data_IF_012262201009
#
_entry.id   IF_012262201009
#
_cell.length_a   1.000
_cell.length_b   1.000
_cell.length_c   1.000
_cell.angle_alpha   90.00
_cell.angle_beta   90.00
_cell.angle_gamma   90.00
#
_symmetry.space_group_name_H-M   'P 1'
#
loop_
_entity.id
_entity.type
_entity.pdbx_description
1 polymer ?
#
# COMPACT_ATOMS: atom_id res chain seq x y z
N UNK A 1 -29.89 28.47 0.70
CA UNK A 1 -30.36 27.51 0.62
C UNK A 1 -29.04 26.62 0.34
N UNK A 2 -28.81 25.93 0.92
CA UNK A 2 -27.25 24.83 1.45
C UNK A 2 -27.75 23.34 0.27
N UNK A 3 -27.12 23.57 -0.90
CA UNK A 3 -26.58 22.57 -1.61
C UNK A 3 -25.84 21.68 -1.25
N UNK A 4 -26.95 20.54 -0.42
CA UNK A 4 -26.06 19.21 -0.17
C UNK A 4 -25.31 18.49 -1.43
N UNK A 5 -24.18 17.91 -1.49
CA UNK A 5 -23.19 17.94 -2.60
C UNK A 5 -23.72 15.85 -3.44
N UNK A 6 -24.56 16.14 -4.38
CA UNK A 6 -25.30 15.65 -5.13
C UNK A 6 -23.80 14.01 -5.22
N UNK A 7 -22.96 14.75 -5.38
CA UNK A 7 -21.35 13.73 -5.44
C UNK A 7 -21.27 13.08 -4.22
N UNK A 8 -21.44 13.64 -3.02
CA UNK A 8 -21.04 12.49 -1.97
C UNK A 8 -22.35 11.00 -2.26
N UNK A 9 -22.91 11.22 -2.75
CA UNK A 9 -23.96 10.00 -2.91
C UNK A 9 -23.40 9.45 -4.26
N UNK A 10 -23.01 9.99 -5.35
CA UNK A 10 -22.03 9.32 -6.33
C UNK A 10 -20.77 8.21 -6.34
N UNK A 11 -20.03 8.98 -5.22
CA UNK A 11 -19.44 8.38 -4.63
C UNK A 11 -19.31 7.46 -3.68
N UNK A 12 -20.05 7.44 -3.06
CA UNK A 12 -21.01 6.17 -2.11
C UNK A 12 -21.14 5.04 -3.20
N UNK A 13 -21.81 5.48 -4.33
CA UNK A 13 -22.56 4.27 -4.89
C UNK A 13 -21.47 3.17 -5.58
N UNK A 14 -20.41 3.54 -5.77
CA UNK A 14 -19.28 3.12 -6.21
C UNK A 14 -17.92 2.73 -5.58
N UNK A 15 -18.05 2.88 -3.81
CA UNK A 15 -17.00 2.85 -3.01
C UNK A 15 -18.25 2.13 -2.14
N UNK A 16 -18.90 1.67 -1.74
CA UNK A 16 -20.00 1.33 -0.54
C UNK A 16 -20.50 0.21 -0.90
N UNK A 17 -19.46 -0.69 -1.54
CA UNK A 17 -19.24 -2.26 -1.83
C UNK A 17 -18.42 -3.26 -0.86
N UNK A 18 -17.93 -2.40 0.62
CA UNK A 18 -17.25 -3.45 1.06
C UNK A 18 -17.27 -3.02 3.07
N UNK A 19 -17.06 -3.15 3.28
CA UNK A 19 -16.87 -3.09 5.16
C UNK A 19 -15.79 -2.38 5.02
N UNK A 20 -15.62 -0.76 5.40
CA UNK A 20 -14.33 -0.74 5.88
C UNK A 20 -13.14 -1.07 6.71
N UNK A 21 -13.13 -2.43 6.07
CA UNK A 21 -11.89 -3.31 6.92
C UNK A 21 -10.57 -3.35 5.55
N UNK A 22 -9.24 -2.50 6.17
CA UNK A 22 -8.62 -1.96 5.05
C UNK A 22 -7.93 -2.76 4.57
N UNK A 23 -8.77 -3.40 3.31
CA UNK A 23 -8.14 -4.63 2.51
C UNK A 23 -8.06 -3.97 0.92
N UNK A 24 -7.83 -3.43 0.51
CA UNK A 24 -7.15 -3.44 -0.93
C UNK A 24 -6.60 -4.10 -1.32
N UNK A 25 -7.40 -5.51 -1.62
CA UNK A 25 -6.66 -6.57 -2.35
C UNK A 25 -6.98 -5.66 -3.59
N UNK A 26 -5.59 -5.68 -4.87
CA UNK A 26 -5.73 -5.40 -5.75
C UNK A 26 -6.68 -5.36 -6.52
N UNK A 27 -7.48 -4.45 -7.09
CA UNK A 27 -7.75 -4.48 -8.84
C UNK A 27 -6.93 -4.78 -9.18
N UNK A 28 -6.80 -6.01 -10.48
CA UNK A 28 -6.13 -5.76 -11.77
C UNK A 28 -5.84 -4.22 -12.14
N UNK A 29 -5.16 -3.56 -12.26
CA UNK A 29 -5.29 -2.28 -12.90
C UNK A 29 -5.88 -2.43 -13.97
N UNK A 30 -7.08 -1.08 -14.28
CA UNK A 30 -7.77 -1.40 -15.44
C UNK A 30 -7.05 -1.22 -16.60
N UNK A 31 -7.19 -1.99 -17.55
CA UNK A 31 -6.48 -1.94 -18.77
C UNK A 31 -6.43 -0.72 -19.33
N UNK A 32 -5.52 -0.25 -19.90
CA UNK A 32 -5.53 1.28 -20.83
C UNK A 32 -6.94 0.74 -21.82
N UNK A 33 -7.64 1.80 -21.80
CA UNK A 33 -8.79 1.88 -22.95
C UNK A 33 -7.99 1.92 -24.02
N UNK A 34 -7.63 0.39 -24.39
CA UNK A 34 -7.70 0.28 -26.53
C UNK A 34 -8.62 0.70 -27.00
N UNK A 35 -7.75 1.68 -27.63
CA UNK A 35 -8.43 2.40 -29.04
C UNK A 35 -8.60 1.22 -30.25
N UNK A 36 -10.40 0.80 -30.14
CA UNK A 36 -10.20 0.67 -31.80
C UNK A 36 -9.83 -0.55 -32.50
N UNK A 37 -10.99 -1.78 -31.51
CA UNK A 37 -11.32 -2.91 -32.88
C UNK A 37 -13.27 -2.14 -33.08
N UNK A 38 -13.62 -2.18 -34.70
CA UNK A 38 -14.54 -1.88 -34.84
C UNK A 38 -16.11 -2.37 -34.02
N UNK A 39 -16.76 -1.57 -33.56
CA UNK A 39 -17.65 -2.17 -32.13
C UNK A 39 -18.81 -2.54 -33.38
N UNK A 40 -18.90 -4.27 -33.00
CA UNK A 40 -20.16 -4.64 -33.72
C UNK A 40 -21.76 -3.84 -33.65
N UNK A 41 -22.67 -4.14 -34.16
CA UNK A 41 -23.83 -3.34 -33.98
C UNK A 41 -25.08 -4.00 -33.18
N UNK A 42 -24.36 -6.02 -32.81
CA UNK A 42 -24.78 -6.18 -31.25
C UNK A 42 -24.25 -5.55 -30.12
N UNK A 43 -22.60 -4.94 -30.36
CA UNK A 43 -22.22 -4.30 -29.15
C UNK A 43 -22.40 -2.88 -28.78
N UNK A 44 -23.24 -2.23 -30.01
CA UNK A 44 -24.04 -0.99 -29.69
C UNK A 44 -25.06 -1.14 -29.03
N UNK A 45 -25.98 -1.96 -29.37
CA UNK A 45 -27.09 -2.00 -28.63
C UNK A 45 -27.11 -2.48 -27.50
N UNK A 46 -26.13 -3.64 -27.05
CA UNK A 46 -25.84 -4.03 -25.49
C UNK A 46 -24.94 -2.98 -24.81
N UNK A 47 -24.19 -1.58 -25.63
CA UNK A 47 -23.91 -0.98 -24.99
C UNK A 47 -24.88 0.46 -24.72
N UNK A 48 -25.69 0.93 -25.24
CA UNK A 48 -26.97 1.27 -24.80
C UNK A 48 -27.82 0.93 -23.99
N UNK A 49 -28.19 -0.33 -23.96
CA UNK A 49 -28.54 -0.83 -22.65
C UNK A 49 -28.47 -1.25 -21.50
N UNK A 50 -26.81 -1.08 -21.26
CA UNK A 50 -26.09 -1.58 -20.20
C UNK A 50 -26.27 0.04 -19.86
N UNK A 51 -26.07 1.07 -20.71
CA UNK A 51 -26.31 2.28 -19.78
C UNK A 51 -27.35 3.20 -19.18
N UNK A 52 -28.42 2.46 -20.12
CA UNK A 52 -30.16 2.90 -19.57
C UNK A 52 -30.22 2.48 -18.01
N UNK A 53 -29.74 0.97 -18.22
CA UNK A 53 -29.98 0.34 -17.01
C UNK A 53 -29.14 0.45 -15.22
N UNK A 54 -27.84 1.08 -15.94
CA UNK A 54 -27.01 1.83 -15.09
C UNK A 54 -27.34 2.62 -14.73
N UNK A 55 -28.05 3.91 -15.15
CA UNK A 55 -28.55 4.81 -14.90
C UNK A 55 -29.79 4.86 -14.56
N UNK A 56 -31.09 4.31 -14.35
CA UNK A 56 -32.01 3.44 -13.96
C UNK A 56 -31.41 2.61 -12.68
N UNK A 57 -30.63 2.14 -12.32
CA UNK A 57 -30.49 1.58 -11.01
C UNK A 57 -29.73 2.48 -10.29
N UNK A 58 -28.55 3.22 -10.46
CA UNK A 58 -28.01 4.20 -9.17
C UNK A 58 -28.86 5.75 -9.57
N UNK A 59 -29.97 5.72 -9.89
CA UNK A 59 -30.51 7.11 -10.10
C UNK A 59 -30.12 8.22 -10.55
N UNK A 60 -28.60 8.02 -11.62
CA UNK A 60 -28.39 9.12 -12.24
C UNK A 60 -29.37 9.51 -13.68
N UNK A 61 -28.66 11.05 -13.02
CA UNK A 61 -30.11 12.41 -14.02
C UNK A 61 -29.12 12.83 -15.42
N UNK A 62 -30.15 13.47 -16.17
CA UNK A 62 -29.30 13.66 -17.28
C UNK A 62 -27.56 14.52 -16.92
N UNK A 63 -27.15 15.42 -16.02
CA UNK A 63 -26.37 15.87 -15.65
C UNK A 63 -25.30 14.99 -15.43
N UNK A 64 -25.14 13.84 -14.93
CA UNK A 64 -24.64 12.78 -15.10
C UNK A 64 -23.74 12.38 -16.52
N UNK A 65 -23.03 12.24 -17.05
CA UNK A 65 -22.35 11.48 -18.48
C UNK A 65 -21.73 10.14 -17.47
N UNK A 66 -22.19 9.48 -18.69
CA UNK A 66 -22.20 7.76 -18.21
C UNK A 66 -20.72 7.83 -19.23
N UNK A 67 -19.90 7.23 -19.14
CA UNK A 67 -19.20 6.43 -20.75
C UNK A 67 -18.55 5.33 -20.83
N UNK A 68 -18.91 4.25 -21.30
CA UNK A 68 -18.85 2.38 -20.98
C UNK A 68 -17.61 2.39 -22.47
N UNK A 69 -16.76 1.91 -21.35
CA UNK A 69 -15.98 1.55 -22.31
C UNK A 69 -15.84 0.14 -23.59
N UNK A 70 -14.95 -0.52 -24.12
CA UNK A 70 -15.41 -1.43 -25.37
C UNK A 70 -15.69 -3.05 -24.46
N UNK A 71 -16.51 -3.48 -24.69
CA UNK A 71 -17.04 -4.83 -24.30
C UNK A 71 -16.00 -5.97 -24.60
N UNK A 72 -14.74 -6.25 -23.60
CA UNK A 72 -13.61 -6.78 -23.16
C UNK A 72 -14.05 -8.57 -23.03
N UNK A 73 -13.92 -9.58 -23.68
CA UNK A 73 -13.52 -10.88 -22.56
C UNK A 73 -13.62 -11.17 -21.74
N UNK A 74 -13.93 -11.46 -20.31
CA UNK A 74 -14.10 -11.29 -19.19
C UNK A 74 -13.35 -12.74 -19.23
N UNK A 75 -12.65 -12.95 -17.96
CA UNK A 75 -12.02 -13.95 -17.15
C UNK A 75 -13.36 -14.81 -16.72
N UNK A 76 -14.77 -14.56 -16.66
CA UNK A 76 -15.76 -15.28 -16.55
C UNK A 76 -16.39 -15.53 -17.61
N UNK A 77 -16.63 -16.69 -18.11
CA UNK A 77 -16.84 -17.27 -19.71
C UNK A 77 -17.75 -15.88 -20.26
N UNK A 78 -19.05 -16.50 -19.60
CA UNK A 78 -20.01 -15.85 -20.61
C UNK A 78 -20.44 -14.69 -20.04
N UNK A 79 -19.63 -13.69 -19.38
CA UNK A 79 -19.57 -12.06 -19.15
C UNK A 79 -18.85 -11.52 -19.92
N UNK A 80 -18.93 -9.70 -20.33
CA UNK A 80 -17.66 -9.07 -20.87
C UNK A 80 -17.34 -8.33 -19.78
N UNK A 81 -15.87 -8.13 -19.57
CA UNK A 81 -15.19 -7.15 -18.94
C UNK A 81 -15.72 -5.46 -19.71
N UNK A 82 -16.21 -4.45 -18.63
CA UNK A 82 -16.59 -3.49 -19.22
C UNK A 82 -16.65 -2.46 -18.71
N UNK A 83 -15.16 -1.09 -19.00
CA UNK A 83 -14.96 -0.10 -18.23
C UNK A 83 -16.21 0.96 -18.63
N UNK A 84 -16.31 1.52 -17.27
CA UNK A 84 -17.25 2.43 -16.71
C UNK A 84 -16.35 3.76 -16.28
N UNK A 85 -16.73 4.77 -16.96
CA UNK A 85 -16.51 6.04 -16.81
C UNK A 85 -17.88 6.86 -16.10
N UNK A 86 -17.57 7.73 -15.12
CA UNK A 86 -18.51 8.67 -14.53
C UNK A 86 -18.18 9.91 -14.61
N UNK A 87 -18.74 10.76 -14.81
CA UNK A 87 -18.28 12.59 -14.95
C UNK A 87 -19.85 13.05 -14.20
N UNK A 88 -19.19 14.19 -13.26
CA UNK A 88 -19.93 15.42 -13.41
C UNK A 88 -19.43 16.37 -12.52
N UNK A 89 -19.71 17.20 -13.88
CA UNK A 89 -19.07 18.82 -13.51
C UNK A 89 -17.36 18.48 -14.20
N UNK A 90 -16.43 18.79 -13.25
CA UNK A 90 -15.13 18.62 -13.26
C UNK A 90 -14.61 17.00 -12.82
N UNK A 91 -15.16 16.55 -11.75
CA UNK A 91 -15.04 15.38 -11.09
C UNK A 91 -15.39 14.12 -12.37
N UNK A 92 -14.19 12.97 -12.28
CA UNK A 92 -14.49 11.87 -13.32
C UNK A 92 -13.97 10.65 -12.20
N UNK A 93 -15.41 9.63 -12.24
CA UNK A 93 -14.72 8.38 -11.35
C UNK A 93 -14.99 7.46 -12.29
N UNK A 94 -13.99 6.42 -12.37
CA UNK A 94 -13.81 5.16 -13.24
C UNK A 94 -13.73 4.10 -12.59
N UNK A 95 -14.72 2.96 -12.98
CA UNK A 95 -14.57 1.51 -12.55
C UNK A 95 -14.90 0.26 -13.47
N UNK A 96 -15.44 -0.83 -13.14
CA UNK A 96 -15.21 -1.80 -13.83
C UNK A 96 -16.97 -2.11 -13.90
N UNK A 97 -17.92 -2.56 -14.54
CA UNK A 97 -18.79 -4.04 -14.94
C UNK A 97 -18.61 -5.04 -15.70
N UNK A 98 -19.55 -5.89 -15.25
CA UNK A 98 -19.30 -7.52 -16.19
C UNK A 98 -20.93 -7.57 -16.74
N UNK A 99 -20.99 -7.92 -17.78
CA UNK A 99 -22.38 -7.52 -18.58
C UNK A 99 -22.06 -9.25 -19.28
N UNK A 100 -23.29 -9.69 -19.16
CA UNK A 100 -23.03 -11.36 -19.83
C UNK A 100 -23.48 -10.90 -21.26
N UNK A 101 -22.94 -11.84 -22.18
CA UNK A 101 -23.51 -12.12 -23.55
C UNK A 101 -24.72 -11.50 -23.82
N UNK A 102 -25.54 -12.15 -23.26
CA UNK A 102 -26.95 -12.36 -23.18
C UNK A 102 -27.54 -10.82 -22.98
N UNK A 103 -26.89 -10.24 -22.48
CA UNK A 103 -27.40 -8.68 -22.07
C UNK A 103 -28.38 -8.95 -21.05
N UNK A 104 -28.47 -9.83 -20.38
CA UNK A 104 -29.30 -10.06 -19.24
C UNK A 104 -29.51 -9.36 -17.56
N UNK A 105 -27.72 -10.06 -17.78
CA UNK A 105 -27.30 -9.83 -15.87
C UNK A 105 -25.88 -8.88 -15.84
N UNK A 106 -26.07 -8.22 -15.09
CA UNK A 106 -24.90 -6.91 -14.95
C UNK A 106 -24.54 -7.37 -13.67
N UNK A 107 -23.06 -7.96 -13.25
CA UNK A 107 -22.52 -7.64 -12.25
C UNK A 107 -21.55 -6.80 -11.98
N UNK A 108 -21.59 -6.39 -10.58
CA UNK A 108 -20.53 -4.95 -10.10
C UNK A 108 -19.87 -5.88 -8.78
N UNK A 109 -18.18 -5.94 -8.94
CA UNK A 109 -17.25 -6.43 -8.19
C UNK A 109 -16.18 -6.93 -8.91
N UNK A 110 -15.16 -7.40 -7.96
CA UNK A 110 -14.08 -8.15 -8.74
C UNK A 110 -13.82 -9.17 -8.74
N UNK A 111 -12.99 -9.84 -9.92
CA UNK A 111 -12.95 -11.12 -10.44
C UNK A 111 -11.42 -11.22 -10.03
N UNK A 112 -11.34 -12.50 -8.93
CA UNK A 112 -10.19 -12.96 -8.59
C UNK A 112 -9.67 -14.42 -9.34
N UNK A 113 -8.63 -14.60 -10.05
CA UNK A 113 -8.26 -16.64 -10.86
C UNK A 113 -7.88 -16.84 -8.93
N UNK A 114 -8.72 -17.79 -8.70
CA UNK A 114 -8.39 -18.79 -7.69
C UNK A 114 -7.09 -19.34 -7.39
N UNK A 115 -6.57 -19.84 -8.96
CA UNK A 115 -5.09 -20.39 -9.38
C UNK A 115 -4.04 -19.18 -9.47
N UNK A 116 -4.25 -18.02 -8.91
CA UNK A 116 -3.16 -17.19 -8.81
C UNK A 116 -2.78 -16.91 -6.96
N UNK A 117 -1.78 -16.86 -7.30
CA UNK A 117 -1.29 -16.44 -5.68
C UNK A 117 -1.54 -14.20 -5.67
N UNK A 118 -3.02 -14.52 -4.64
CA UNK A 118 -3.56 -12.88 -4.68
C UNK A 118 -2.34 -12.14 -3.99
N UNK A 119 -0.87 -12.26 -3.62
CA UNK A 119 -0.40 -10.99 -3.06
C UNK A 119 0.87 -11.42 -4.17
N UNK A 120 1.13 -12.15 -5.11
CA UNK A 120 1.99 -11.85 -5.84
C UNK A 120 2.30 -10.46 -6.32
N UNK A 121 1.82 -10.05 -6.70
CA UNK A 121 1.73 -8.54 -6.72
C UNK A 121 1.92 -7.21 -6.03
N UNK A 122 2.15 -7.76 -4.46
CA UNK A 122 2.72 -7.00 -3.81
C UNK A 122 3.68 -7.42 -3.57
N UNK A 123 4.04 -8.80 -3.44
CA UNK A 123 5.49 -9.31 -3.18
C UNK A 123 6.54 -8.66 -4.48
N UNK A 124 6.29 -8.25 -5.59
CA UNK A 124 6.98 -8.06 -6.73
C UNK A 124 7.28 -6.32 -6.47
N UNK A 125 6.42 -5.53 -5.88
CA UNK A 125 6.36 -4.16 -5.35
C UNK A 125 7.47 -4.38 -4.25
N UNK A 126 7.57 -5.27 -3.64
CA UNK A 126 8.76 -4.96 -2.52
C UNK A 126 9.88 -5.40 -2.51
N UNK A 127 10.88 -4.18 -2.30
CA UNK A 127 12.22 -4.57 -2.91
C UNK A 127 13.00 -4.70 -1.58
N UNK A 128 13.15 -6.06 -1.46
CA UNK A 128 14.13 -6.26 -0.12
C UNK A 128 15.62 -5.96 0.03
N UNK A 129 15.76 -6.01 -1.02
CA UNK A 129 17.56 -5.80 -1.34
C UNK A 129 18.04 -4.56 -0.97
N UNK A 130 17.91 -3.65 -0.96
CA UNK A 130 18.69 -2.41 -0.51
C UNK A 130 17.57 -1.68 1.00
N UNK A 131 16.88 -2.37 1.98
CA UNK A 131 15.93 -2.66 3.10
C UNK A 131 17.04 -3.24 4.10
N UNK A 132 17.13 -2.26 4.82
CA UNK A 132 17.37 -3.18 6.14
C UNK A 132 17.01 -4.46 7.14
N UNK A 133 17.23 -5.39 7.32
CA UNK A 133 16.38 -6.75 7.59
C UNK A 133 17.29 -7.39 8.61
N UNK A 134 16.65 -7.73 9.66
CA UNK A 134 17.02 -8.99 10.34
C UNK A 134 16.24 -9.96 10.36
N UNK A 135 16.61 -11.41 10.47
CA UNK A 135 16.79 -12.73 10.55
C UNK A 135 17.37 -13.10 9.55
N UNK A 136 17.18 -14.58 8.60
CA UNK A 136 17.08 -15.30 7.52
C UNK A 136 17.11 -14.71 6.48
N UNK A 137 18.10 -14.88 5.78
CA UNK A 137 17.68 -13.90 4.16
C UNK A 137 16.82 -15.42 3.51
N UNK A 138 16.91 -16.27 3.62
CA UNK A 138 16.33 -17.26 3.04
C UNK A 138 14.91 -17.61 3.86
N UNK A 139 14.55 -17.16 4.98
CA UNK A 139 13.03 -16.83 5.38
C UNK A 139 11.98 -17.58 5.24
N UNK A 140 11.03 -18.46 5.43
CA UNK A 140 9.95 -18.82 5.13
C UNK A 140 8.83 -17.42 4.75
N UNK A 141 8.83 -17.26 5.78
CA UNK A 141 7.88 -15.28 6.27
C UNK A 141 8.75 -14.12 5.99
N UNK A 142 8.53 -13.57 6.19
CA UNK A 142 9.21 -11.96 5.69
C UNK A 142 8.14 -11.28 5.99
N UNK A 143 8.24 -10.36 6.98
CA UNK A 143 7.19 -9.13 7.46
C UNK A 143 8.01 -7.91 7.36
N UNK A 144 7.35 -7.41 6.58
CA UNK A 144 7.76 -5.94 6.02
C UNK A 144 7.11 -4.90 6.54
N UNK A 145 7.47 -3.69 6.90
CA UNK A 145 7.30 -2.76 7.90
C UNK A 145 7.08 -1.46 7.37
N UNK A 146 6.27 -0.74 7.24
CA UNK A 146 6.96 0.61 6.28
C UNK A 146 6.26 1.43 7.25
N UNK A 147 7.41 2.13 7.58
CA UNK A 147 7.41 2.60 9.24
C UNK A 147 7.65 4.54 8.93
N UNK A 148 7.69 5.35 10.54
CA UNK A 148 8.11 6.60 10.51
C UNK A 148 8.21 6.44 12.02
N UNK A 149 9.53 7.07 11.94
CA UNK A 149 10.48 7.09 13.15
C UNK A 149 9.47 8.14 14.22
N UNK A 150 9.02 9.25 14.39
CA UNK A 150 8.12 10.00 14.72
C UNK A 150 6.99 9.57 15.26
N UNK A 151 6.17 8.21 14.40
CA UNK A 151 5.06 7.93 14.99
C UNK A 151 4.84 7.11 15.40
N UNK A 152 4.09 7.35 17.08
CA UNK A 152 3.94 6.67 18.64
C UNK A 152 3.38 5.10 18.17
N UNK A 153 2.77 4.48 17.41
CA UNK A 153 2.12 3.56 16.82
C UNK A 153 3.12 2.51 16.02
N UNK A 154 4.30 3.29 15.68
CA UNK A 154 5.16 2.72 14.88
C UNK A 154 6.21 2.14 16.04
N UNK A 155 6.53 3.29 17.50
CA UNK A 155 7.44 2.41 18.13
C UNK A 155 6.96 1.21 18.75
N UNK A 156 5.12 1.40 19.19
CA UNK A 156 4.06 -0.01 19.77
C UNK A 156 4.31 -0.97 18.55
N UNK A 157 4.82 -0.98 16.97
CA UNK A 157 4.79 -2.09 16.19
C UNK A 157 6.70 -2.24 16.63
N UNK A 158 7.18 -1.83 16.84
CA UNK A 158 8.67 -1.87 17.12
C UNK A 158 8.99 -2.84 18.63
N UNK A 159 8.12 -2.95 19.54
CA UNK A 159 8.04 -3.57 20.89
C UNK A 159 7.58 -4.62 20.68
N UNK A 160 6.28 -4.43 19.70
CA UNK A 160 5.77 -6.15 18.92
C UNK A 160 7.29 -6.80 18.77
N UNK A 161 7.41 -6.04 17.55
CA UNK A 161 8.57 -7.01 16.52
C UNK A 161 9.63 -7.54 17.10
N UNK A 162 10.01 -6.88 18.26
CA UNK A 162 11.02 -7.31 19.17
C UNK A 162 10.68 -8.18 19.81
N UNK A 163 9.53 -8.41 20.63
CA UNK A 163 9.06 -9.58 21.14
C UNK A 163 8.94 -10.93 20.38
N UNK A 164 8.67 -10.29 19.17
CA UNK A 164 8.13 -11.47 18.25
C UNK A 164 9.51 -12.28 17.90
N UNK A 165 10.80 -11.17 17.13
CA UNK A 165 11.89 -11.73 16.89
C UNK A 165 12.43 -12.97 18.08
N UNK A 166 12.66 -12.62 19.08
CA UNK A 166 11.96 -13.83 20.20
C UNK A 166 11.79 -15.35 19.86
N UNK A 167 10.27 -14.83 19.68
CA UNK A 167 9.55 -16.10 19.48
C UNK A 167 9.74 -17.21 18.20
N UNK A 168 10.40 -16.05 16.68
CA UNK A 168 10.05 -16.38 15.73
C UNK A 168 11.61 -16.17 15.21
N UNK A 169 12.57 -16.91 15.25
CA UNK A 169 14.27 -16.80 14.91
C UNK A 169 13.86 -16.92 13.03
N UNK A 170 13.41 -18.05 12.92
CA UNK A 170 13.38 -18.45 11.58
C UNK A 170 12.31 -17.11 10.19
N UNK A 171 11.75 -16.19 11.19
CA UNK A 171 11.16 -15.10 10.15
C UNK A 171 12.33 -13.84 10.04
N UNK A 172 11.84 -13.25 8.62
CA UNK A 172 12.77 -12.12 8.14
C UNK A 172 12.22 -10.74 8.89
N UNK A 173 12.68 -9.56 9.38
CA UNK A 173 12.30 -8.81 9.61
C UNK A 173 12.31 -7.48 8.32
N UNK A 174 11.86 -6.78 7.88
CA UNK A 174 12.36 -5.57 6.85
C UNK A 174 11.83 -4.46 7.25
N UNK A 175 12.47 -3.57 7.23
CA UNK A 175 12.37 -2.61 7.99
C UNK A 175 12.30 -1.29 6.69
N UNK A 176 11.13 -0.10 6.62
CA UNK A 176 10.76 0.66 5.13
C UNK A 176 10.71 1.88 5.65
N UNK A 177 11.24 3.05 5.27
CA UNK A 177 11.12 4.87 5.69
C UNK A 177 9.80 4.83 4.55
N UNK A 178 8.50 5.72 5.74
CA UNK A 178 7.28 5.94 5.54
C UNK A 178 7.28 7.44 5.95
N UNK A 179 8.28 7.73 5.78
CA UNK A 179 8.18 9.37 6.83
C UNK A 179 6.43 10.61 6.47
N UNK A 180 5.87 10.50 7.75
CA UNK A 180 4.28 11.37 6.96
C UNK A 180 4.42 12.55 7.29
N UNK A 181 5.78 13.64 6.49
CA UNK A 181 6.49 14.85 7.05
C UNK A 181 5.05 15.94 7.46
N UNK A 182 3.90 15.22 6.47
CA UNK A 182 2.77 16.85 6.65
C UNK A 182 2.32 17.08 8.33
N UNK A 183 2.56 15.46 8.95
CA UNK A 183 2.14 15.66 10.68
C UNK A 183 3.36 15.22 11.47
N UNK A 184 4.37 15.00 11.22
CA UNK A 184 5.85 14.53 11.97
C UNK A 184 6.96 15.27 11.31
N UNK A 185 7.15 16.23 11.70
CA UNK A 185 8.62 17.63 11.56
C UNK A 185 9.64 16.82 11.47
N UNK A 186 9.98 16.03 12.41
CA UNK A 186 11.80 15.09 12.17
C UNK A 186 11.41 13.95 11.72
N UNK A 187 10.30 13.58 11.06
CA UNK A 187 10.71 12.24 10.80
C UNK A 187 11.26 12.02 9.92
N UNK A 188 11.53 12.80 8.14
CA UNK A 188 12.13 12.69 7.21
C UNK A 188 13.67 12.87 7.87
N UNK A 189 14.29 13.70 8.47
CA UNK A 189 14.99 13.47 9.06
C UNK A 189 15.99 12.22 10.02
N UNK A 190 15.01 11.68 10.67
CA UNK A 190 15.15 10.60 11.37
C UNK A 190 15.75 9.55 10.30
N UNK A 191 14.73 9.48 8.94
CA UNK A 191 14.97 8.24 8.05
C UNK A 191 15.97 8.61 7.75
N UNK A 192 16.43 9.73 7.18
CA UNK A 192 17.89 10.11 7.02
C UNK A 192 18.94 9.72 7.72
N UNK A 193 18.69 9.38 9.36
CA UNK A 193 19.63 9.09 10.08
C UNK A 193 19.79 7.66 10.12
N UNK A 194 18.75 6.99 9.85
CA UNK A 194 18.71 5.44 9.96
C UNK A 194 19.55 4.88 8.35
N UNK A 195 19.01 5.44 7.21
CA UNK A 195 19.61 5.57 5.59
C UNK A 195 21.15 5.57 6.16
N UNK A 196 21.60 7.00 6.55
CA UNK A 196 23.25 6.38 6.55
C UNK A 196 23.68 5.50 7.63
N UNK A 197 22.84 5.43 8.70
CA UNK A 197 24.04 4.50 9.50
C UNK A 197 23.57 3.00 8.78
N UNK A 198 22.81 2.36 7.95
CA UNK A 198 22.59 1.69 7.08
C UNK A 198 23.61 1.40 5.94
N UNK A 199 23.68 2.31 5.61
CA UNK A 199 25.24 2.44 4.48
C UNK A 199 26.81 2.90 5.34
N UNK A 200 26.52 2.62 6.31
CA UNK A 200 28.02 2.05 7.13
C UNK A 200 27.98 1.05 7.79
N UNK A 201 27.15 0.52 7.72
CA UNK A 201 27.01 -0.84 8.94
C UNK A 201 25.67 -1.47 9.03
N UNK A 202 24.92 -2.19 8.48
CA UNK A 202 23.32 -3.13 8.72
C UNK A 202 23.41 -3.25 10.10
N UNK A 203 24.52 -4.10 10.55
CA UNK A 203 24.04 -4.00 11.87
C UNK A 203 24.06 -2.63 13.00
N UNK A 204 24.97 -1.86 12.82
CA UNK A 204 24.90 -0.85 13.53
C UNK A 204 23.29 -0.21 12.72
N UNK A 205 22.55 0.12 11.84
CA UNK A 205 21.13 0.43 11.01
C UNK A 205 19.81 0.49 12.57
N UNK A 206 20.25 -1.43 13.45
CA UNK A 206 19.36 -1.88 14.52
C UNK A 206 19.93 -1.03 15.67
N UNK A 207 20.91 -0.79 15.90
CA UNK A 207 21.20 -0.04 16.97
C UNK A 207 20.57 1.36 16.74
N UNK A 208 21.32 2.02 16.02
CA UNK A 208 20.75 3.68 15.78
C UNK A 208 19.18 4.01 15.82
N UNK A 209 17.98 2.62 14.93
CA UNK A 209 16.63 2.69 15.05
C UNK A 209 16.48 2.22 16.08
N UNK A 210 16.70 1.34 16.89
CA UNK A 210 16.21 0.96 18.51
C UNK A 210 16.41 2.24 19.13
N UNK A 211 17.75 2.81 19.29
CA UNK A 211 17.28 3.80 20.32
C UNK A 211 16.84 5.13 19.66
N UNK A 212 16.43 5.43 18.49
CA UNK A 212 15.78 6.43 17.89
C UNK A 212 14.08 5.81 18.59
N UNK A 213 13.72 4.91 18.80
CA UNK A 213 12.26 4.31 19.00
C UNK A 213 12.44 4.49 20.59
N UNK A 214 13.54 4.33 21.73
CA UNK A 214 13.74 4.05 22.53
C UNK A 214 13.39 5.41 23.54
N UNK A 215 13.87 6.70 22.55
CA UNK A 215 13.99 8.05 22.97
C UNK A 215 13.15 8.81 22.35
N UNK A 216 12.35 8.52 21.63
CA UNK A 216 11.10 9.15 20.90
C UNK A 216 10.49 10.59 21.57
N UNK A 217 9.91 10.26 22.75
CA UNK A 217 10.04 11.59 23.62
C UNK A 217 10.96 12.95 23.89
N UNK A 218 12.20 12.31 23.61
CA UNK A 218 13.16 13.09 23.64
C UNK A 218 13.76 13.90 22.51
N UNK A 219 12.93 13.04 21.35
CA UNK A 219 13.46 14.03 20.36
C UNK A 219 12.47 15.26 19.95
N UNK A 220 12.97 16.14 19.28
CA UNK A 220 12.33 17.18 18.88
C UNK A 220 12.95 17.86 16.92
N UNK A 221 12.42 18.68 16.36
CA UNK A 221 12.87 19.31 15.59
C UNK A 221 14.16 19.93 15.40
N UNK A 222 14.55 20.40 16.53
CA UNK A 222 15.91 21.47 17.17
C UNK A 222 16.73 20.50 17.49
N UNK A 223 16.52 18.93 18.09
CA UNK A 223 17.48 18.06 18.65
C UNK A 223 17.56 17.05 17.50
N UNK A 224 17.03 16.57 16.95
CA UNK A 224 16.51 15.35 16.11
C UNK A 224 18.11 15.23 15.25
N UNK A 225 18.85 16.37 15.08
CA UNK A 225 20.70 15.85 14.18
C UNK A 225 21.27 15.39 15.03
N UNK A 226 21.40 15.95 16.23
CA UNK A 226 22.35 15.96 17.25
C UNK A 226 22.32 14.75 17.94
N UNK A 227 21.00 14.05 18.36
CA UNK A 227 20.38 12.88 18.56
C UNK A 227 20.85 12.21 17.57
N UNK A 228 20.71 11.86 16.13
CA UNK A 228 21.06 11.13 15.59
C UNK A 228 22.75 11.16 15.47
N UNK A 229 23.38 11.83 15.46
CA UNK A 229 24.99 11.77 15.80
C UNK A 229 25.23 10.74 17.02
N UNK A 230 24.50 11.26 17.97
CA UNK A 230 24.73 10.75 18.91
C UNK A 230 24.83 9.34 19.16
N UNK A 231 23.38 9.08 18.63
CA UNK A 231 22.96 7.62 18.38
C UNK A 231 23.95 6.46 17.68
N UNK A 232 24.45 7.54 16.41
CA UNK A 232 25.42 6.94 15.61
C UNK A 232 26.70 6.55 16.00
N UNK A 233 27.35 7.42 17.02
CA UNK A 233 28.28 7.51 18.03
C UNK A 233 28.55 6.47 18.73
N UNK A 234 27.33 6.37 19.45
CA UNK A 234 26.97 5.25 20.80
C UNK A 234 27.13 3.35 20.25
N UNK A 235 26.52 3.56 18.46
CA UNK A 235 26.15 2.48 17.57
C UNK A 235 27.82 1.70 16.96
N UNK A 236 28.24 2.57 17.21
CA UNK A 236 30.55 2.56 16.85
C UNK A 236 30.38 3.04 15.13
N UNK A 237 29.52 3.99 15.14
CA UNK A 237 29.59 4.87 13.68
C UNK A 237 30.63 5.65 13.33
N UNK A 238 31.23 5.89 12.23
CA UNK A 238 32.19 7.60 12.06
C UNK A 238 31.13 8.43 11.92
N UNK A 239 31.16 9.33 13.16
CA UNK A 239 30.70 10.56 13.09
C UNK A 239 30.89 11.53 11.83
N UNK A 240 31.69 11.37 11.65
CA UNK A 240 31.74 12.46 10.47
C UNK A 240 31.55 12.04 9.00
N UNK A 241 31.68 10.82 8.56
CA UNK A 241 31.16 10.39 7.43
C UNK A 241 29.06 10.69 7.98
N UNK A 242 28.62 9.80 9.07
CA UNK A 242 27.32 9.69 9.46
C UNK A 242 26.84 11.72 8.97
N UNK A 243 27.21 12.18 9.92
CA UNK A 243 27.09 14.10 9.14
C UNK A 243 27.22 14.49 8.11
N UNK A 244 27.88 14.01 7.16
CA UNK A 244 28.09 13.97 5.53
C UNK A 244 26.91 13.50 4.85
N UNK A 245 26.76 12.54 5.26
CA UNK A 245 25.58 11.32 4.77
C UNK A 245 24.72 12.18 5.12
N UNK A 246 23.76 12.17 6.05
CA UNK A 246 22.96 13.34 6.64
C UNK A 246 22.63 14.74 5.64
N UNK A 247 23.56 14.89 4.95
CA UNK A 247 23.96 16.45 3.94
C UNK A 247 23.74 15.67 2.67
N UNK A 248 24.02 15.07 2.58
CA UNK A 248 24.26 14.34 1.09
C UNK A 248 22.92 13.37 0.67
N UNK A 249 22.82 13.65 -0.65
CA UNK A 249 21.19 13.41 -1.56
C UNK A 249 21.08 12.13 -1.53
N UNK A 250 22.08 11.19 -1.35
CA UNK A 250 21.91 9.85 -1.92
C UNK A 250 20.89 9.23 -0.54
N UNK A 251 21.18 9.42 0.47
CA UNK A 251 20.25 9.32 1.40
C UNK A 251 18.37 9.60 1.12
N UNK A 252 18.65 10.50 0.90
CA UNK A 252 16.91 11.01 0.74
C UNK A 252 16.65 10.04 -0.83
N UNK A 253 17.29 10.24 -1.70
CA UNK A 253 17.06 9.41 -2.96
C UNK A 253 16.54 7.50 -2.21
N UNK A 254 16.90 6.98 -1.29
CA UNK A 254 16.90 6.00 -0.77
C UNK A 254 15.55 5.99 0.41
N UNK A 255 15.36 7.03 1.15
CA UNK A 255 13.97 7.45 1.98
C UNK A 255 13.11 7.55 0.50
N UNK A 256 12.95 8.60 -0.52
CA UNK A 256 11.78 8.66 -1.44
C UNK A 256 11.65 7.50 -1.82
N UNK A 257 12.82 6.27 -2.74
CA UNK A 257 12.09 5.41 -3.24
C UNK A 257 11.84 4.04 -2.45
N UNK A 258 12.11 4.39 -1.11
CA UNK A 258 11.01 3.36 0.17
C UNK A 258 9.54 3.86 0.37
N UNK A 259 9.50 5.53 0.58
CA UNK A 259 8.32 5.65 0.09
C UNK A 259 7.53 5.39 -1.03
N UNK A 260 7.96 5.42 -2.25
CA UNK A 260 7.38 5.79 -3.51
C UNK A 260 6.59 4.27 -3.49
N UNK A 261 8.02 2.98 -3.19
CA UNK A 261 7.32 1.43 -3.28
C UNK A 261 6.02 1.33 -2.00
N UNK A 262 6.14 2.04 -1.10
CA UNK A 262 4.97 1.96 0.11
C UNK A 262 3.71 2.90 -1.13
N UNK A 263 3.29 3.80 -1.33
CA UNK A 263 2.40 4.65 -1.97
C UNK A 263 2.16 3.49 -3.01
N UNK A 264 2.83 3.11 -3.91
CA UNK A 264 2.42 1.90 -4.82
C UNK A 264 1.98 0.57 -4.51
N UNK A 265 2.12 0.33 -3.50
CA UNK A 265 1.59 -0.80 -2.06
C UNK A 265 0.21 -0.16 -1.72
N UNK A 266 -0.35 0.76 -2.00
CA UNK A 266 -1.57 1.22 -1.18
C UNK A 266 -1.14 2.27 0.25
N UNK A 267 0.08 2.03 0.43
CA UNK A 267 0.63 2.38 1.87
C UNK A 267 0.10 3.95 2.25
N UNK A 268 -0.73 4.57 2.85
CA UNK A 268 -1.00 5.93 3.22
C UNK A 268 -1.37 6.46 5.01
N UNK A 269 -0.37 5.16 5.65
CA UNK A 269 -0.67 5.76 7.32
C UNK A 269 0.60 4.90 7.73
N UNK A 270 0.99 4.85 8.86
CA UNK A 270 2.24 4.27 9.37
C UNK A 270 1.86 3.88 10.93
N UNK A 271 2.00 2.82 11.39
CA UNK A 271 2.90 1.54 11.05
C UNK A 271 1.89 0.92 9.21
N UNK A 272 2.32 0.11 8.75
CA UNK A 272 2.01 -0.65 7.60
C UNK A 272 2.79 -2.23 7.58
N UNK A 273 1.98 -3.32 7.66
CA UNK A 273 2.62 -3.84 7.52
C UNK A 273 2.47 -5.35 6.55
N UNK A 274 3.23 -5.72 5.69
CA UNK A 274 2.81 -7.05 5.26
C UNK A 274 3.69 -8.30 5.41
N UNK A 275 2.49 -9.41 5.70
CA UNK A 275 3.75 -10.44 5.58
C UNK A 275 3.31 -11.15 4.28
N UNK A 276 4.76 -11.82 4.18
CA UNK A 276 4.43 -12.64 2.79
C UNK A 276 3.75 -11.45 1.36
N UNK A 277 3.81 -10.59 1.78
CA UNK A 277 3.33 -9.32 0.64
C UNK A 277 1.37 -9.41 1.13
N UNK A 278 0.82 -10.05 2.05
CA UNK A 278 -0.40 -9.59 2.78
C UNK A 278 -0.06 -8.76 3.15
N UNK A 279 -1.10 -7.18 3.31
CA UNK A 279 -1.41 -6.23 4.03
C UNK A 279 -1.89 -7.28 5.50
N UNK A 280 -1.70 -6.64 6.51
CA UNK A 280 -2.15 -6.79 7.92
C UNK A 280 -2.31 -5.77 8.39
N UNK A 281 -3.86 -5.92 8.92
CA UNK A 281 -4.27 -4.44 9.55
C UNK A 281 -4.25 -4.76 11.29
N UNK A 282 -4.04 -4.40 11.97
CA UNK A 282 -3.25 -3.94 12.91
C UNK A 282 -1.64 -4.30 13.12
N UNK A 283 -0.90 -4.19 14.48
CA UNK A 283 0.28 -4.23 14.77
C UNK A 283 0.97 -4.77 15.69
N UNK A 284 -0.39 -5.45 16.58
CA UNK A 284 -0.04 -5.84 17.87
C UNK A 284 0.15 -7.33 18.16
N UNK A 285 1.33 -8.03 18.91
CA UNK A 285 1.76 -9.34 18.99
C UNK A 285 0.85 -10.13 18.52
N UNK A 286 -0.23 -10.51 19.04
CA UNK A 286 -1.15 -11.37 18.99
C UNK A 286 -1.64 -11.37 17.06
N UNK A 287 -2.07 -10.50 16.83
CA UNK A 287 -2.22 -10.09 15.12
C UNK A 287 -1.36 -10.91 14.91
N UNK A 288 -0.19 -10.48 14.59
CA UNK A 288 1.07 -10.74 13.91
C UNK A 288 1.77 -12.25 14.02
N UNK A 289 1.16 -12.57 15.46
CA UNK A 289 1.68 -14.13 15.96
C UNK A 289 0.64 -15.09 15.01
N UNK A 290 -0.40 -14.58 14.63
CA UNK A 290 -1.45 -15.50 14.08
C UNK A 290 -1.12 -15.22 12.65
N UNK A 291 -0.57 -14.57 11.80
CA UNK A 291 -0.62 -14.39 10.75
C UNK A 291 0.80 -15.12 10.52
N UNK A 292 1.48 -14.85 11.08
CA UNK A 292 2.89 -15.38 10.86
C UNK A 292 2.88 -17.12 11.06
N UNK A 293 2.02 -17.50 12.22
CA UNK A 293 1.58 -18.72 12.06
C UNK A 293 1.19 -19.34 11.64
N UNK A 294 -0.14 -18.53 10.66
CA UNK A 294 -0.63 -19.20 9.28
C UNK A 294 0.39 -19.61 8.15
N UNK A 295 1.18 -17.96 7.68
CA UNK A 295 2.24 -18.55 6.99
C UNK A 295 3.34 -19.50 7.12
N UNK A 296 3.68 -19.48 7.87
CA UNK A 296 4.73 -21.02 8.46
C UNK A 296 3.86 -22.50 8.30
N UNK A 297 2.72 -22.24 8.86
CA UNK A 297 1.66 -23.41 8.52
C UNK A 297 1.59 -23.94 6.65
N UNK A 298 1.25 -22.67 6.11
CA UNK A 298 0.78 -23.27 4.22
C UNK A 298 1.93 -24.18 4.06
N UNK A 299 1.28 -24.81 2.74
CA UNK A 299 2.32 -24.88 2.21
C UNK A 299 3.46 -24.36 1.25
N UNK A 300 5.04 -24.39 1.14
CA UNK A 300 5.78 -23.85 0.26
C UNK A 300 5.34 -23.89 -0.98
N UNK A 301 5.17 -22.15 -1.18
CA UNK A 301 4.50 -21.85 -2.57
C UNK A 301 5.83 -21.61 -3.84
#
# INVERSE_FOLDING_TARGET
MRQTPVMAAVAAVFLAALPSSGQDLKRADPSPVATGAPVSADQTQLSKATEAFVRQLFGWGPNIQVKLGPFAPSAAADFYTVPIEISFNEQKETGEVYVSKDGKTLLRGDLYDMSADPFAANRAKIHLERSPSKGPTDARVTVVEFADFECPHCRELWEALTTLAGKYPQVRVVYKDFPLTQIHPWANTAALGGRCAFQQSPQAFWKVHDAIFENQDLISPENVWDKLVQFATAAGLNSDMFKACLSAPDAQRDVDASRAEGVALGVNSTPTVYINGRPVVGGDVTTLSQYIDFELAAPKR
#
